data_IF_910005623270
#
_entry.id   IF_910005623270
#
_cell.length_a   1.000
_cell.length_b   1.000
_cell.length_c   1.000
_cell.angle_alpha   90.00
_cell.angle_beta   90.00
_cell.angle_gamma   90.00
#
_symmetry.space_group_name_H-M   'P 1'
#
loop_
_entity.id
_entity.type
_entity.pdbx_description
1 polymer ?
#
# COMPACT_ATOMS: atom_id res chain seq x y z
N UNK A 1 26.83 -14.10 7.46
CA UNK A 1 27.11 -14.87 7.89
C UNK A 1 27.81 -15.64 8.75
N UNK A 2 27.34 -16.28 9.93
CA UNK A 2 28.39 -17.76 10.18
C UNK A 2 28.79 -18.32 9.11
N UNK A 3 29.93 -18.93 9.90
CA UNK A 3 30.72 -19.95 8.57
C UNK A 3 29.45 -20.96 8.23
N UNK A 4 28.14 -21.30 9.04
CA UNK A 4 27.24 -22.36 9.09
C UNK A 4 26.27 -21.84 8.21
N UNK A 5 25.73 -20.59 8.01
CA UNK A 5 24.74 -19.87 7.11
C UNK A 5 23.76 -19.51 7.52
N UNK A 6 24.22 -19.35 9.51
CA UNK A 6 22.92 -18.42 9.91
C UNK A 6 23.60 -17.07 10.28
N UNK A 7 22.14 -16.02 10.54
CA UNK A 7 22.69 -14.88 10.83
C UNK A 7 23.27 -14.94 12.03
N UNK A 8 24.62 -14.34 12.21
CA UNK A 8 25.44 -14.19 13.03
C UNK A 8 24.78 -13.79 14.23
N UNK A 9 24.81 -13.86 15.66
CA UNK A 9 23.92 -14.14 16.65
C UNK A 9 24.31 -12.74 17.51
N UNK A 10 25.51 -12.41 17.57
CA UNK A 10 26.30 -10.80 17.78
C UNK A 10 25.17 -9.86 16.74
N UNK A 11 24.08 -10.24 15.78
CA UNK A 11 23.81 -9.01 14.87
C UNK A 11 22.62 -9.28 15.49
N UNK A 12 22.08 -10.19 16.07
CA UNK A 12 20.42 -10.29 16.79
C UNK A 12 20.91 -9.54 18.37
N UNK A 13 22.38 -9.66 18.59
CA UNK A 13 22.68 -9.09 19.84
C UNK A 13 22.41 -7.72 19.86
N UNK A 14 23.03 -6.94 18.05
CA UNK A 14 22.95 -5.35 18.57
C UNK A 14 21.80 -4.90 18.35
N UNK A 15 20.94 -5.62 17.78
CA UNK A 15 19.52 -5.56 17.66
C UNK A 15 18.70 -5.13 18.50
N UNK A 16 19.34 -6.39 19.22
CA UNK A 16 18.46 -6.51 20.98
C UNK A 16 18.87 -5.09 21.72
N UNK A 17 20.38 -5.22 21.47
CA UNK A 17 21.08 -3.44 22.42
C UNK A 17 20.75 -2.56 21.74
N UNK A 18 20.30 -2.12 20.37
CA UNK A 18 19.60 -0.79 19.85
C UNK A 18 18.18 -0.93 20.20
N UNK A 19 17.64 -1.92 20.37
CA UNK A 19 15.88 -1.98 20.98
C UNK A 19 16.16 -1.64 22.18
N UNK A 20 16.77 -1.81 22.94
CA UNK A 20 16.54 -1.52 24.57
C UNK A 20 17.44 -0.78 24.73
N UNK A 21 18.60 0.17 23.84
CA UNK A 21 18.42 1.69 24.17
C UNK A 21 17.22 2.47 23.64
N UNK A 22 16.55 2.13 22.54
CA UNK A 22 15.86 2.67 22.31
C UNK A 22 14.50 2.79 22.88
N UNK A 23 14.40 2.00 23.84
CA UNK A 23 13.67 1.38 24.49
C UNK A 23 13.67 1.89 26.20
N UNK A 24 14.93 2.37 26.33
CA UNK A 24 15.74 3.38 27.92
C UNK A 24 15.25 4.94 27.54
N UNK A 25 15.04 5.28 26.33
CA UNK A 25 14.84 6.76 26.19
C UNK A 25 13.31 7.58 25.68
N UNK A 26 12.24 6.07 25.25
CA UNK A 26 11.19 6.48 24.91
C UNK A 26 10.25 5.69 25.35
N UNK A 27 8.84 6.40 26.09
CA UNK A 27 7.70 5.82 26.70
C UNK A 27 6.80 5.09 25.06
N UNK A 28 7.42 5.45 24.35
CA UNK A 28 6.83 5.42 22.93
C UNK A 28 6.47 3.69 22.51
N UNK A 29 7.22 2.67 23.39
CA UNK A 29 6.77 1.20 22.96
C UNK A 29 5.56 1.01 22.20
N UNK A 30 4.50 1.89 22.57
CA UNK A 30 3.30 0.82 21.21
C UNK A 30 3.41 1.48 19.71
N UNK A 31 4.32 2.60 19.40
CA UNK A 31 4.44 3.36 18.35
C UNK A 31 5.61 2.14 17.58
N UNK A 32 6.53 2.05 18.41
CA UNK A 32 7.15 0.81 17.92
C UNK A 32 7.23 -0.39 17.67
N UNK A 33 6.32 -0.95 18.73
CA UNK A 33 5.47 -2.12 18.52
C UNK A 33 4.75 -2.51 16.86
N UNK A 34 3.94 -1.35 17.00
CA UNK A 34 2.86 -1.45 15.86
C UNK A 34 3.93 -1.18 14.47
N UNK A 35 5.07 -0.62 14.35
CA UNK A 35 6.12 -0.39 13.23
C UNK A 35 6.16 -1.67 12.78
N UNK A 36 7.15 -2.44 13.69
CA UNK A 36 7.74 -3.58 14.07
C UNK A 36 6.53 -4.89 13.10
N UNK A 37 5.25 -5.07 13.93
CA UNK A 37 4.31 -5.78 13.80
C UNK A 37 4.03 -5.58 12.22
N UNK A 38 3.75 -4.47 11.56
CA UNK A 38 3.36 -3.97 10.49
C UNK A 38 5.09 -4.22 9.10
N UNK A 39 5.57 -4.14 9.53
CA UNK A 39 7.22 -4.51 8.77
C UNK A 39 6.91 -6.58 8.84
N UNK A 40 6.61 -6.78 9.97
CA UNK A 40 6.41 -8.07 10.29
C UNK A 40 5.26 -9.27 9.23
N UNK A 41 4.24 -8.37 9.18
CA UNK A 41 2.91 -8.36 8.28
C UNK A 41 3.76 -8.51 6.58
N UNK A 42 4.20 -7.54 6.03
CA UNK A 42 4.47 -7.66 4.86
C UNK A 42 5.96 -6.83 4.67
N UNK A 43 7.27 -6.74 4.26
CA UNK A 43 8.12 -6.11 4.06
C UNK A 43 7.95 -5.09 3.28
N UNK A 44 7.92 -3.62 3.38
CA UNK A 44 8.25 -2.41 2.57
C UNK A 44 7.84 -2.63 0.57
N UNK A 45 8.95 -3.44 0.37
CA UNK A 45 9.40 -3.38 -0.73
C UNK A 45 8.32 -4.55 -1.87
N UNK A 46 7.37 -5.42 -0.96
CA UNK A 46 6.26 -5.99 -1.02
C UNK A 46 5.07 -5.24 -0.92
N UNK A 47 4.92 -3.66 -0.38
CA UNK A 47 3.71 -3.38 -0.36
C UNK A 47 3.20 -2.28 -0.92
N UNK A 48 2.03 -2.57 -1.53
CA UNK A 48 2.05 -1.52 -2.50
C UNK A 48 2.22 0.10 -2.15
N UNK A 49 2.52 0.75 -2.53
CA UNK A 49 2.50 1.98 -2.27
C UNK A 49 1.97 2.74 -1.84
N UNK A 50 0.84 2.80 -2.81
CA UNK A 50 -0.59 3.54 -2.58
C UNK A 50 -0.85 3.13 -1.18
N UNK A 51 -1.49 1.95 -0.91
CA UNK A 51 -2.01 1.35 0.29
C UNK A 51 -0.70 2.05 1.50
N UNK A 52 0.47 1.17 1.41
CA UNK A 52 0.78 2.33 2.26
C UNK A 52 1.09 3.72 2.69
N UNK A 53 1.15 3.93 1.62
CA UNK A 53 1.03 6.13 1.79
C UNK A 53 -0.70 6.15 2.87
N UNK A 54 -1.06 4.92 2.49
CA UNK A 54 -2.62 5.73 3.15
C UNK A 54 -2.58 5.27 4.65
N UNK A 55 -1.74 3.89 5.33
CA UNK A 55 -1.72 3.84 6.47
C UNK A 55 -0.67 4.25 7.21
N UNK A 56 0.71 4.75 6.22
CA UNK A 56 1.52 6.02 6.95
C UNK A 56 0.71 7.58 6.84
N UNK A 57 -0.19 7.66 6.65
CA UNK A 57 -1.02 8.96 6.57
C UNK A 57 -1.76 8.90 8.01
N UNK A 58 -1.92 7.87 8.13
CA UNK A 58 -3.25 7.23 8.90
C UNK A 58 -2.49 7.56 10.61
N UNK A 59 -1.42 7.31 10.70
CA UNK A 59 -0.26 6.82 11.56
C UNK A 59 0.34 7.94 11.64
N UNK A 60 1.21 8.94 10.73
CA UNK A 60 1.23 10.17 10.88
C UNK A 60 0.92 11.26 11.15
N UNK A 61 -1.03 11.22 11.33
CA UNK A 61 -1.99 11.92 12.01
C UNK A 61 -1.60 12.24 13.22
N UNK A 62 -1.54 10.62 14.00
CA UNK A 62 -1.24 10.69 15.52
C UNK A 62 -0.56 10.86 16.06
N UNK A 63 1.33 11.39 15.23
CA UNK A 63 2.00 11.37 15.91
C UNK A 63 2.12 12.96 16.86
N UNK A 64 2.97 12.96 18.05
CA UNK A 64 3.07 14.27 18.92
C UNK A 64 3.77 15.44 17.90
N UNK A 65 5.06 14.91 17.00
CA UNK A 65 5.92 15.58 16.74
C UNK A 65 5.68 15.76 15.17
N UNK A 66 3.99 15.66 14.60
CA UNK A 66 3.70 15.83 12.93
C UNK A 66 4.28 17.64 12.67
N UNK A 67 4.24 17.26 11.32
CA UNK A 67 4.80 18.34 10.51
C UNK A 67 3.56 18.28 9.52
N UNK A 68 2.31 19.45 10.31
CA UNK A 68 1.03 19.75 9.35
C UNK A 68 1.25 20.02 8.31
N UNK A 69 2.04 20.78 7.72
CA UNK A 69 2.57 21.29 6.02
C UNK A 69 2.82 19.85 5.54
N UNK A 70 3.45 19.01 6.17
CA UNK A 70 3.85 17.46 5.26
C UNK A 70 2.33 16.74 5.39
N UNK A 71 1.98 16.70 6.47
CA UNK A 71 0.68 15.81 6.68
C UNK A 71 -0.69 16.49 5.34
N UNK A 72 -0.69 18.04 5.53
CA UNK A 72 -1.69 18.45 4.50
C UNK A 72 -1.32 18.31 3.09
N UNK A 73 -0.40 18.27 2.38
CA UNK A 73 0.51 17.55 1.52
C UNK A 73 0.07 16.22 0.97
N UNK A 74 0.41 15.14 1.95
CA UNK A 74 -0.06 14.24 1.87
C UNK A 74 -1.26 13.66 1.57
N UNK A 75 -1.88 14.27 2.31
CA UNK A 75 -3.46 14.43 2.12
C UNK A 75 -3.71 14.61 0.40
N UNK A 76 -3.91 15.50 0.50
CA UNK A 76 -4.19 16.36 -0.65
C UNK A 76 -3.58 15.10 -1.93
N UNK A 77 -2.13 14.91 -1.71
CA UNK A 77 -1.84 14.22 -2.80
C UNK A 77 -2.53 12.97 -2.98
N UNK A 78 -3.01 12.31 -1.86
CA UNK A 78 -3.60 10.87 -2.05
C UNK A 78 -5.06 11.22 -2.21
N UNK A 79 -5.97 12.57 -2.15
CA UNK A 79 -7.18 12.58 -2.35
C UNK A 79 -7.17 12.51 -4.05
N UNK A 80 -6.22 13.61 -4.39
CA UNK A 80 -6.34 13.95 -6.11
C UNK A 80 -6.11 12.59 -6.67
N UNK A 81 -5.30 11.76 -6.32
CA UNK A 81 -4.88 10.60 -6.63
C UNK A 81 -6.22 9.29 -6.64
N UNK A 82 -6.82 9.33 -5.87
CA UNK A 82 -7.50 8.75 -4.97
C UNK A 82 -8.86 9.16 -6.30
N UNK A 83 -9.63 10.53 -6.48
CA UNK A 83 -10.12 10.79 -6.92
C UNK A 83 -9.92 10.59 -8.57
N UNK A 84 -9.15 10.37 -9.18
CA UNK A 84 -8.89 9.67 -10.70
C UNK A 84 -9.02 8.31 -10.54
N UNK A 85 -8.67 7.63 -9.69
CA UNK A 85 -9.19 6.08 -9.69
C UNK A 85 -10.56 5.93 -9.97
N UNK A 86 -11.20 6.86 -8.79
CA UNK A 86 -12.62 6.86 -8.62
C UNK A 86 -13.30 6.78 -10.12
N UNK A 87 -12.97 8.07 -10.96
CA UNK A 87 -13.18 8.06 -11.97
C UNK A 87 -13.08 6.78 -13.46
N UNK A 88 -11.70 5.91 -12.92
CA UNK A 88 -11.19 5.06 -14.17
C UNK A 88 -12.40 4.00 -13.50
N UNK A 89 -12.45 3.82 -12.51
CA UNK A 89 -13.48 2.80 -11.73
C UNK A 89 -14.98 3.28 -12.36
N UNK A 90 -15.54 4.66 -12.52
CA UNK A 90 -17.06 4.42 -13.20
C UNK A 90 -16.72 4.47 -13.69
N UNK A 91 -16.32 4.61 -15.10
CA UNK A 91 -15.73 4.42 -16.82
C UNK A 91 -15.22 3.02 -16.70
N UNK A 92 -14.68 1.77 -16.00
CA UNK A 92 -14.82 0.57 -16.51
C UNK A 92 -15.44 -0.17 -16.16
N UNK A 93 -16.73 0.06 -14.76
CA UNK A 93 -17.67 -0.40 -14.06
C UNK A 93 -18.67 -0.11 -14.97
N UNK A 94 -18.77 0.86 -15.41
CA UNK A 94 -20.14 1.22 -16.84
C UNK A 94 -19.95 -0.14 -17.76
N UNK A 95 -18.17 0.13 -18.78
CA UNK A 95 -17.96 -0.42 -19.49
C UNK A 95 -18.35 -1.71 -19.38
N UNK A 96 -17.66 -2.78 -17.90
CA UNK A 96 -18.07 -3.79 -17.54
C UNK A 96 -19.31 -4.31 -17.83
N UNK A 97 -20.60 -3.20 -17.44
CA UNK A 97 -22.09 -3.57 -16.91
C UNK A 97 -22.53 -3.82 -18.77
N UNK A 98 -22.18 -2.71 -19.31
CA UNK A 98 -22.36 -2.81 -21.09
C UNK A 98 -22.12 -4.20 -22.02
N UNK A 99 -20.90 -4.87 -21.38
CA UNK A 99 -20.38 -6.06 -22.20
C UNK A 99 -20.71 -7.30 -21.50
N UNK A 100 -21.70 -7.10 -20.30
CA UNK A 100 -22.46 -7.98 -19.95
C UNK A 100 -22.07 -9.46 -19.81
N UNK A 101 -20.95 -9.56 -19.61
CA UNK A 101 -20.16 -11.08 -19.47
C UNK A 101 -20.52 -11.53 -18.27
N UNK A 102 -20.14 -11.44 -17.47
CA UNK A 102 -20.99 -11.88 -15.98
C UNK A 102 -22.20 -12.41 -16.00
N UNK A 103 -23.09 -11.75 -16.84
CA UNK A 103 -24.68 -12.47 -17.50
C UNK A 103 -24.63 -13.87 -18.56
N UNK A 104 -23.32 -13.75 -19.23
CA UNK A 104 -23.38 -14.39 -20.65
C UNK A 104 -23.03 -15.86 -20.51
N UNK A 105 -21.73 -15.53 -19.19
CA UNK A 105 -21.02 -16.17 -18.85
C UNK A 105 -21.03 -17.33 -17.78
N UNK A 106 -21.88 -18.34 -17.56
CA UNK A 106 -22.18 -18.52 -15.97
C UNK A 106 -21.27 -19.52 -15.17
N UNK A 107 -19.68 -20.05 -15.79
CA UNK A 107 -18.75 -20.41 -15.53
C UNK A 107 -17.60 -19.16 -14.90
N UNK A 108 -17.92 -18.10 -15.85
CA UNK A 108 -17.04 -16.54 -15.41
C UNK A 108 -17.37 -16.09 -14.33
N UNK A 109 -16.44 -15.59 -13.28
CA UNK A 109 -16.27 -14.99 -12.21
C UNK A 109 -16.38 -13.55 -12.36
N UNK A 110 -17.58 -12.58 -12.06
CA UNK A 110 -16.97 -11.18 -12.02
C UNK A 110 -15.70 -10.92 -11.18
N UNK A 111 -14.64 -10.40 -11.59
CA UNK A 111 -13.46 -9.84 -10.83
C UNK A 111 -12.76 -8.74 -11.20
N UNK A 112 -14.02 -7.56 -11.38
CA UNK A 112 -13.74 -6.44 -11.68
C UNK A 112 -12.89 -5.77 -11.01
N UNK A 113 -13.23 -5.56 -9.44
CA UNK A 113 -12.48 -4.92 -8.52
C UNK A 113 -11.52 -5.60 -8.29
N UNK A 114 -10.74 -6.80 -8.03
CA UNK A 114 -9.44 -7.46 -7.83
C UNK A 114 -8.85 -7.44 -8.95
N UNK A 115 -9.23 -6.98 -10.55
CA UNK A 115 -8.33 -6.43 -11.69
C UNK A 115 -8.26 -4.97 -11.77
N UNK A 116 -9.30 -4.32 -10.87
CA UNK A 116 -8.87 -2.50 -10.58
C UNK A 116 -7.90 -2.42 -9.56
N UNK A 117 -7.89 -3.27 -8.33
CA UNK A 117 -6.79 -3.29 -7.37
C UNK A 117 -5.65 -3.57 -7.85
N UNK A 118 -5.36 -4.56 -8.58
CA UNK A 118 -4.06 -4.53 -9.37
C UNK A 118 -3.11 -4.09 -10.47
N UNK A 119 -4.47 -3.35 -10.86
CA UNK A 119 -3.77 -2.24 -11.74
C UNK A 119 -3.58 -0.90 -11.14
N UNK A 120 -4.11 -0.29 -9.94
CA UNK A 120 -3.73 0.52 -9.00
C UNK A 120 -2.41 0.20 -8.15
N UNK A 121 -2.15 -1.10 -7.83
CA UNK A 121 -1.09 -1.33 -7.42
C UNK A 121 -0.18 -1.30 -8.21
N UNK A 122 0.14 -1.24 -9.35
CA UNK A 122 1.06 -1.60 -10.07
C UNK A 122 1.41 0.12 -10.83
N UNK A 123 0.51 0.96 -10.97
CA UNK A 123 0.77 2.20 -11.42
C UNK A 123 0.38 3.15 -10.30
N UNK A 124 2.12 3.18 -9.36
CA UNK A 124 2.28 4.13 -8.67
C UNK A 124 1.49 5.55 -9.11
N UNK A 125 2.00 6.12 -9.98
CA UNK A 125 1.36 7.45 -10.78
C UNK A 125 0.81 7.66 -11.50
N UNK A 126 -0.72 8.25 -11.19
CA UNK A 126 -1.57 7.95 -12.86
C UNK A 126 -1.20 9.85 -13.71
N UNK A 127 -0.14 9.80 -14.13
CA UNK A 127 0.09 10.94 -14.77
C UNK A 127 -1.20 11.43 -15.80
N UNK A 128 -1.92 10.55 -16.04
CA UNK A 128 -3.02 10.79 -17.21
C UNK A 128 -3.74 9.88 -16.87
N UNK A 129 -3.84 8.83 -16.62
CA UNK A 129 -5.24 8.63 -16.02
C UNK A 129 -5.59 7.12 -17.02
N UNK A 130 -5.13 7.77 -18.20
CA UNK A 130 -5.27 6.85 -18.99
C UNK A 130 -3.93 5.32 -19.51
N UNK A 131 -3.37 5.12 -18.42
CA UNK A 131 -2.60 4.02 -18.13
C UNK A 131 -3.09 3.32 -17.68
N UNK A 132 -4.12 3.43 -16.46
CA UNK A 132 -4.88 1.94 -15.86
C UNK A 132 -6.03 1.76 -16.96
N UNK A 133 -7.10 2.32 -17.89
CA UNK A 133 -7.71 1.95 -18.65
C UNK A 133 -7.19 1.13 -19.96
N UNK A 134 -6.14 1.41 -20.24
CA UNK A 134 -5.49 0.90 -21.26
C UNK A 134 -4.61 -0.63 -20.63
N UNK A 135 -4.18 -0.78 -19.54
CA UNK A 135 -4.02 -1.95 -18.81
C UNK A 135 -5.21 -2.69 -18.62
N UNK A 136 -6.35 -2.53 -18.13
CA UNK A 136 -7.41 -3.32 -17.63
C UNK A 136 -7.98 -3.80 -19.31
N UNK A 137 -8.21 -2.83 -20.11
CA UNK A 137 -8.60 -3.43 -21.11
C UNK A 137 -7.89 -4.68 -21.71
N UNK A 138 -6.29 -4.62 -21.85
CA UNK A 138 -5.42 -5.66 -21.99
C UNK A 138 -5.66 -6.88 -21.42
N UNK A 139 -5.83 -6.55 -19.87
CA UNK A 139 -5.95 -7.82 -18.84
C UNK A 139 -7.35 -8.56 -18.87
N UNK A 140 -8.28 -8.04 -19.24
CA UNK A 140 -9.16 -8.73 -19.37
C UNK A 140 -9.81 -9.25 -20.96
N UNK A 141 -8.93 -9.51 -21.81
CA UNK A 141 -9.32 -9.96 -23.43
C UNK A 141 -8.66 -11.79 -22.86
#
# INVERSE_FOLDING_TARGET
MDDVGNIKSSLNQDFKGLLNLYEKENNDHQYLSMLVDHALELPLHWRMPRLEARWFIAEYEKSKDKNPIILDLAILDYNKVQSIHQEDLRYVSTWWKELGLGKRFSFARDRLMENFLWTVGMVIAPEDGKKVEYFLKWSMR
#
